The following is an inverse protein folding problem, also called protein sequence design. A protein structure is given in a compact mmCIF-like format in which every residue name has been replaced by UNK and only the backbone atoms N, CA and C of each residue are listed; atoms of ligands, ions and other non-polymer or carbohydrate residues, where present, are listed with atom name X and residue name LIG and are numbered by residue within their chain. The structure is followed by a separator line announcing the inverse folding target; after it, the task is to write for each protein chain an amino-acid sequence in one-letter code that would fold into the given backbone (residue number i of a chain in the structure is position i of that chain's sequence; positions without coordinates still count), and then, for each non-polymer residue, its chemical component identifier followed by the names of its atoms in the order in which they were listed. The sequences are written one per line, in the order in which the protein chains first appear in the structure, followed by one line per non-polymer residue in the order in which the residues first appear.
data_IF_844959697999
#
_entry.id   IF_844959697999
#
_cell.length_a   1.000
_cell.length_b   1.000
_cell.length_c   1.000
_cell.angle_alpha   90.00
_cell.angle_beta   90.00
_cell.angle_gamma   90.00
#
_symmetry.space_group_name_H-M   'P 1'
#
loop_
_entity.id
_entity.type
_entity.pdbx_description
1 polymer ?
#
# COMPACT_ATOMS: atom_id res chain seq x y z
N UNK A 1 -1.38 -4.12 17.43
CA UNK A 1 -1.67 -2.96 17.56
C UNK A 1 -0.49 -2.46 16.98
N UNK A 2 0.75 -2.79 16.43
CA UNK A 2 1.41 -2.30 15.49
C UNK A 2 0.70 -2.19 13.83
N UNK A 3 0.47 -3.54 13.87
CA UNK A 3 -0.59 -3.99 12.84
C UNK A 3 -1.69 -3.04 12.28
N UNK A 4 -2.56 -2.79 13.56
CA UNK A 4 -3.66 -1.72 13.05
C UNK A 4 -3.27 -1.15 12.72
N UNK A 5 -2.09 -0.14 13.06
CA UNK A 5 -1.56 1.56 13.27
C UNK A 5 -0.99 2.02 11.91
N UNK A 6 0.04 0.40 11.26
CA UNK A 6 -0.08 0.29 9.98
C UNK A 6 -0.85 0.44 8.97
N UNK A 7 -1.90 -0.46 9.35
CA UNK A 7 -2.75 -0.61 8.27
C UNK A 7 -3.97 0.23 8.46
N UNK A 8 -4.36 1.09 9.47
CA UNK A 8 -4.74 2.40 9.27
C UNK A 8 -4.10 3.59 9.12
N UNK A 9 -3.01 3.83 8.55
CA UNK A 9 -2.15 5.58 9.11
C UNK A 9 -2.54 6.65 7.76
N UNK A 10 -3.52 6.04 6.86
CA UNK A 10 -4.30 6.82 6.08
C UNK A 10 -5.26 7.85 7.08
N UNK A 11 -5.92 7.19 7.76
CA UNK A 11 -7.13 7.32 8.23
C UNK A 11 -7.11 8.49 9.19
N UNK A 12 -5.92 7.63 10.58
CA UNK A 12 -5.36 9.05 11.17
C UNK A 12 -4.58 10.16 10.65
N UNK A 13 -4.33 10.03 10.01
CA UNK A 13 -3.55 11.15 9.22
C UNK A 13 -4.99 12.35 8.51
N UNK A 14 -6.00 11.56 8.10
CA UNK A 14 -7.16 12.15 7.88
C UNK A 14 -8.19 12.96 8.84
N UNK A 15 -7.64 12.58 9.87
CA UNK A 15 -8.92 13.33 11.46
C UNK A 15 -7.67 14.07 11.93
N UNK A 16 -6.59 13.75 12.16
CA UNK A 16 -5.61 14.68 13.09
C UNK A 16 -5.43 15.54 12.19
N UNK A 17 -5.09 16.11 11.50
CA UNK A 17 -4.22 17.00 10.90
C UNK A 17 -5.85 18.18 10.49
N UNK A 18 -6.83 18.17 10.59
CA UNK A 18 -7.97 18.90 10.87
C UNK A 18 -8.28 19.41 12.05
N UNK A 19 -8.23 18.18 13.13
CA UNK A 19 -8.12 18.76 14.18
C UNK A 19 -7.03 19.86 14.97
N UNK A 20 -5.53 19.18 14.22
CA UNK A 20 -4.62 20.32 14.93
C UNK A 20 -4.75 21.64 14.19
N UNK A 21 -4.88 21.40 12.64
CA UNK A 21 -5.04 22.60 11.98
C UNK A 21 -6.38 23.60 12.35
N UNK A 22 -7.75 22.83 12.52
CA UNK A 22 -8.86 23.70 13.18
C UNK A 22 -8.40 24.17 14.71
N UNK A 23 -8.16 23.36 15.45
CA UNK A 23 -7.22 23.77 17.24
C UNK A 23 -6.22 24.96 16.56
N UNK A 24 -5.63 25.36 15.60
CA UNK A 24 -4.48 26.68 15.91
C UNK A 24 -5.24 27.40 15.03
N UNK A 25 -5.86 27.52 14.02
CA UNK A 25 -7.32 28.68 13.38
C UNK A 25 -7.71 28.78 14.94
N UNK A 26 -8.34 28.44 15.43
CA UNK A 26 -9.03 28.71 17.16
C UNK A 26 -7.98 29.98 18.15
N UNK A 27 -6.74 29.16 18.00
CA UNK A 27 -6.49 29.84 18.77
C UNK A 27 -5.34 31.27 18.19
N UNK A 28 -4.91 31.07 17.01
CA UNK A 28 -4.34 32.10 16.14
C UNK A 28 -4.48 33.09 15.36
N UNK A 29 -6.16 32.47 15.27
CA UNK A 29 -6.64 33.43 14.11
C UNK A 29 -8.01 33.85 14.41
N UNK A 30 -8.85 33.44 14.47
CA UNK A 30 -10.25 33.62 14.52
C UNK A 30 -11.03 32.88 15.43
N UNK A 31 -12.05 33.59 16.41
CA UNK A 31 -12.79 32.44 17.28
C UNK A 31 -14.57 32.47 16.96
N UNK A 32 -14.10 32.49 14.85
CA UNK A 32 -15.62 32.42 14.45
C UNK A 32 -16.24 30.47 14.36
N UNK A 33 -16.85 30.28 15.40
CA UNK A 33 -17.17 28.89 14.90
C UNK A 33 -17.23 28.38 13.58
N UNK A 34 -18.10 28.89 12.91
CA UNK A 34 -18.66 29.07 11.20
C UNK A 34 -17.09 28.62 10.37
N UNK A 35 -16.18 29.79 10.70
CA UNK A 35 -15.17 29.41 10.15
C UNK A 35 -14.25 28.46 10.37
N UNK A 36 -14.12 27.93 11.32
CA UNK A 36 -13.47 26.87 11.90
C UNK A 36 -13.79 25.39 11.39
N UNK A 37 -15.52 25.88 11.85
CA UNK A 37 -15.96 24.35 11.03
C UNK A 37 -15.87 24.67 9.62
N UNK A 38 -16.14 25.51 8.72
CA UNK A 38 -15.79 25.07 7.85
C UNK A 38 -14.48 24.95 6.83
N UNK A 39 -13.10 24.80 7.78
CA UNK A 39 -11.75 25.06 7.58
C UNK A 39 -11.60 23.41 7.39
N UNK A 40 -12.78 22.63 8.97
CA UNK A 40 -12.23 21.43 9.14
C UNK A 40 -12.87 20.59 8.61
N UNK A 41 -14.09 20.89 7.86
CA UNK A 41 -15.03 19.79 6.80
C UNK A 41 -14.10 19.53 5.39
N UNK A 42 -13.71 21.67 5.44
CA UNK A 42 -13.14 21.42 3.89
C UNK A 42 -11.39 20.56 3.60
N UNK A 43 -10.67 20.57 4.88
CA UNK A 43 -9.44 19.71 5.14
C UNK A 43 -9.96 18.41 5.45
N UNK A 44 -10.71 18.29 5.81
CA UNK A 44 -10.85 16.54 5.63
C UNK A 44 -11.63 15.87 4.43
N UNK A 45 -12.38 16.60 4.03
CA UNK A 45 -12.60 16.50 2.41
C UNK A 45 -11.47 16.50 1.55
N UNK A 46 -10.56 16.86 1.45
CA UNK A 46 -9.01 17.43 0.67
C UNK A 46 -8.56 16.21 1.32
N UNK A 47 -7.77 15.57 2.26
CA UNK A 47 -7.80 14.39 2.63
C UNK A 47 -8.69 13.08 2.06
N UNK A 48 -9.79 13.29 2.57
CA UNK A 48 -10.54 12.17 1.55
C UNK A 48 -10.04 11.88 -0.14
N UNK A 49 -10.31 13.31 -0.94
CA UNK A 49 -10.64 13.09 -2.05
C UNK A 49 -8.93 12.60 -2.47
N UNK A 50 -7.88 13.01 -1.44
CA UNK A 50 -6.71 12.58 -1.84
C UNK A 50 -6.25 11.30 -1.75
N UNK A 51 -6.78 10.67 -0.69
CA UNK A 51 -6.70 9.24 -0.48
C UNK A 51 -7.40 8.33 -1.67
N UNK A 52 -8.66 8.97 -1.77
CA UNK A 52 -9.13 8.05 -2.64
C UNK A 52 -8.49 7.99 -4.18
N UNK A 53 -7.93 9.42 -4.86
CA UNK A 53 -6.93 9.27 -6.25
C UNK A 53 -6.22 8.37 -5.57
N UNK A 54 -5.04 8.85 -4.71
CA UNK A 54 -3.75 8.21 -5.02
C UNK A 54 -3.77 6.53 -4.04
N UNK A 55 -5.13 6.19 -3.68
CA UNK A 55 -5.03 4.72 -3.11
C UNK A 55 -4.58 3.47 -4.06
N UNK A 56 -3.02 2.50 -3.12
CA UNK A 56 -3.14 1.73 -4.30
C UNK A 56 -3.62 0.52 -4.92
N UNK A 57 -4.37 0.09 -6.19
CA UNK A 57 -5.05 -0.86 -6.62
C UNK A 57 -4.40 -1.94 -7.28
N UNK A 58 -5.04 -3.01 -6.82
CA UNK A 58 -4.67 -4.33 -7.42
C UNK A 58 -4.45 -4.06 -9.25
N UNK A 59 -3.53 -4.75 -9.59
CA UNK A 59 -3.48 -4.47 -11.65
C UNK A 59 -4.04 -6.21 -11.81
N UNK A 60 -4.45 -7.05 -11.51
CA UNK A 60 -5.29 -7.81 -11.88
C UNK A 60 -6.54 -8.35 -10.69
N UNK A 61 -7.44 -8.92 -11.57
CA UNK A 61 -8.77 -9.38 -10.48
C UNK A 61 -8.59 -11.00 -10.95
N UNK A 62 -7.96 -11.40 -9.96
CA UNK A 62 -7.43 -13.19 -10.02
C UNK A 62 -8.04 -13.76 -8.72
N UNK A 63 -8.87 -15.36 -8.61
CA UNK A 63 -8.53 -16.07 -7.65
C UNK A 63 -7.60 -16.32 -7.51
N UNK A 64 -7.64 -16.73 -5.90
CA UNK A 64 -6.73 -18.05 -5.61
C UNK A 64 -6.38 -18.77 -6.37
N UNK A 65 -7.15 -19.56 -6.97
CA UNK A 65 -6.44 -20.65 -7.51
C UNK A 65 -5.27 -20.25 -8.79
N UNK A 66 -6.27 -19.31 -9.32
CA UNK A 66 -5.80 -18.75 -10.69
C UNK A 66 -4.22 -17.98 -9.86
N UNK A 67 -3.91 -17.60 -9.03
CA UNK A 67 -2.78 -17.25 -8.36
C UNK A 67 -1.56 -18.07 -8.23
N UNK A 68 -2.27 -19.44 -7.49
CA UNK A 68 -1.39 -20.35 -7.63
C UNK A 68 -0.83 -21.26 -8.51
N UNK A 69 -1.63 -20.98 -10.11
CA UNK A 69 -1.48 -21.61 -11.47
C UNK A 69 -0.24 -20.55 -11.84
N UNK A 70 -0.59 -19.49 -11.83
CA UNK A 70 0.09 -18.22 -12.06
C UNK A 70 1.94 -18.62 -11.47
N UNK A 71 1.92 -18.68 -9.94
CA UNK A 71 3.03 -18.93 -9.18
C UNK A 71 3.88 -20.14 -9.67
N UNK A 72 2.76 -21.29 -10.12
CA UNK A 72 3.55 -22.39 -10.77
C UNK A 72 4.12 -22.64 -11.86
N UNK A 73 3.58 -21.85 -12.80
CA UNK A 73 3.77 -22.04 -14.40
C UNK A 73 4.97 -21.22 -14.66
N UNK A 74 4.83 -19.71 -13.75
CA UNK A 74 6.14 -18.67 -14.14
C UNK A 74 7.31 -18.82 -13.01
N UNK A 75 8.26 -18.61 -14.15
CA UNK A 75 9.66 -19.14 -13.79
C UNK A 75 9.95 -17.64 -13.13
N UNK A 76 9.49 -16.62 -12.76
CA UNK A 76 9.38 -15.73 -12.06
C UNK A 76 8.08 -14.73 -11.84
N UNK A 77 7.62 -14.47 -10.12
CA UNK A 77 6.83 -14.04 -10.10
C UNK A 77 7.23 -13.12 -8.78
N UNK A 78 6.55 -11.84 -8.48
CA UNK A 78 6.77 -11.10 -7.40
C UNK A 78 5.23 -10.50 -7.39
N UNK A 79 5.06 -10.96 -5.78
CA UNK A 79 3.73 -10.30 -5.70
C UNK A 79 3.84 -9.35 -4.31
N UNK A 80 3.48 -7.85 -4.70
CA UNK A 80 3.25 -6.74 -3.63
C UNK A 80 1.82 -7.12 -2.88
N UNK A 81 1.64 -7.56 -1.56
CA UNK A 81 0.83 -7.33 -0.61
C UNK A 81 0.42 -5.95 0.13
N UNK A 82 -0.55 -4.85 -0.58
CA UNK A 82 -0.27 -3.60 0.16
C UNK A 82 -1.45 -3.44 0.89
N UNK A 83 -2.47 -2.37 1.29
CA UNK A 83 -3.66 -2.15 2.05
C UNK A 83 -4.06 -0.53 1.26
N UNK A 84 -5.16 -0.61 1.10
CA UNK A 84 -5.83 0.79 0.33
C UNK A 84 -5.33 2.09 1.88
N UNK A 85 -4.85 1.64 3.00
CA UNK A 85 -4.95 2.55 3.82
C UNK A 85 -3.89 2.53 4.43
N UNK A 86 -2.98 2.20 4.04
CA UNK A 86 -1.40 2.35 3.64
C UNK A 86 -0.49 2.96 3.09
N UNK A 87 -0.11 4.06 4.39
CA UNK A 87 0.72 5.40 3.57
C UNK A 87 2.12 4.62 2.84
N UNK A 88 2.78 4.00 3.48
CA UNK A 88 3.93 3.56 2.84
C UNK A 88 3.65 3.06 1.49
N UNK A 89 2.63 1.97 0.87
CA UNK A 89 1.72 1.71 -0.32
C UNK A 89 2.12 2.80 -1.34
N UNK A 90 1.46 3.74 -0.50
CA UNK A 90 0.84 5.72 -1.71
C UNK A 90 2.47 5.69 -2.20
N UNK A 91 3.32 5.68 -0.97
CA UNK A 91 4.37 6.55 -1.25
C UNK A 91 5.32 5.15 -2.20
N UNK A 92 4.51 4.00 -1.78
CA UNK A 92 6.16 3.11 -2.83
C UNK A 92 5.41 3.09 -4.47
N UNK A 93 4.47 3.71 -4.50
CA UNK A 93 3.62 3.60 -6.36
C UNK A 93 4.72 4.08 -7.05
N UNK A 94 5.46 5.14 -6.92
CA UNK A 94 6.12 5.42 -8.23
C UNK A 94 7.30 4.14 -8.09
N UNK A 95 8.07 3.53 -7.63
CA UNK A 95 9.12 2.52 -6.99
C UNK A 95 8.50 1.48 -7.66
N UNK A 96 7.43 1.06 -7.35
CA UNK A 96 6.83 -0.09 -8.11
C UNK A 96 6.23 -0.17 -9.23
N UNK A 97 5.71 0.82 -9.54
CA UNK A 97 5.61 1.04 -11.31
C UNK A 97 6.66 0.79 -12.46
N UNK A 98 8.15 2.00 -11.66
CA UNK A 98 9.19 2.27 -12.58
C UNK A 98 9.65 0.16 -12.26
N UNK A 99 9.50 -0.40 -11.22
CA UNK A 99 10.17 -1.80 -11.07
C UNK A 99 9.47 -2.85 -12.19
N UNK A 100 7.76 -2.46 -12.26
CA UNK A 100 7.11 -3.08 -13.35
C UNK A 100 7.35 -2.76 -14.68
N UNK A 101 7.38 -1.28 -14.78
CA UNK A 101 8.00 -1.06 -16.57
C UNK A 101 9.18 -1.47 -16.64
N UNK A 102 10.25 -1.46 -16.33
CA UNK A 102 11.74 -1.73 -16.04
C UNK A 102 11.90 -3.15 -16.25
N UNK A 103 11.33 -4.25 -15.39
CA UNK A 103 12.05 -5.59 -15.91
C UNK A 103 10.48 -6.67 -16.04
N UNK A 104 9.24 -5.98 -16.44
CA UNK A 104 8.24 -6.59 -17.33
C UNK A 104 8.97 -7.98 -17.98
N UNK A 105 10.13 -7.74 -18.98
CA UNK A 105 10.48 -9.38 -19.70
C UNK A 105 11.30 -10.09 -18.76
N UNK A 106 10.64 -10.22 -17.08
CA UNK A 106 11.59 -10.74 -16.18
C UNK A 106 11.06 -10.95 -15.05
N UNK A 107 10.14 -10.35 -14.70
CA UNK A 107 9.28 -10.81 -13.57
C UNK A 107 7.88 -10.40 -13.75
N UNK A 108 6.87 -11.47 -13.20
CA UNK A 108 5.39 -11.24 -13.52
C UNK A 108 5.27 -10.63 -12.13
N UNK A 109 4.51 -9.63 -11.84
CA UNK A 109 4.41 -8.63 -11.01
C UNK A 109 2.94 -8.81 -10.70
N UNK A 110 2.19 -9.03 -9.52
CA UNK A 110 0.84 -9.24 -9.03
C UNK A 110 0.68 -8.45 -7.93
N UNK A 111 -0.05 -7.21 -7.36
CA UNK A 111 -0.33 -6.46 -6.74
C UNK A 111 -1.60 -7.00 -6.20
N UNK A 112 -1.63 -7.75 -5.03
CA UNK A 112 -2.71 -7.94 -3.95
C UNK A 112 -3.10 -7.09 -2.80
N UNK A 113 -4.09 -6.88 -2.71
CA UNK A 113 -5.11 -6.12 -1.34
C UNK A 113 -5.21 -7.04 -0.28
N UNK A 114 -3.75 -7.00 0.65
CA UNK A 114 -4.25 -7.98 1.32
C UNK A 114 -5.14 -7.87 2.90
N UNK A 115 -5.81 -6.45 2.37
CA UNK A 115 -7.42 -6.52 3.27
C UNK A 115 -8.52 -7.34 2.51
N UNK A 116 -8.05 -8.02 1.18
CA UNK A 116 -9.42 -8.75 0.59
C UNK A 116 -9.58 -9.99 1.10
N UNK A 117 -10.36 -10.20 2.00
CA UNK A 117 -10.74 -11.92 2.30
C UNK A 117 -10.19 -13.04 1.29
N UNK A 118 -10.27 -12.50 -0.06
CA UNK A 118 -9.87 -13.76 -0.76
C UNK A 118 -8.70 -14.30 -0.87
N UNK A 119 -7.75 -13.08 -0.08
CA UNK A 119 -6.12 -13.67 -0.36
C UNK A 119 -5.88 -14.17 1.13
N UNK A 120 -6.91 -14.86 1.68
CA UNK A 120 -6.77 -14.29 2.92
C UNK A 120 -5.71 -15.60 3.63
N UNK A 121 -5.74 -16.91 2.77
CA UNK A 121 -4.81 -17.90 2.80
C UNK A 121 -3.65 -17.41 3.06
N UNK A 122 -3.22 -17.15 1.55
CA UNK A 122 -1.91 -17.14 1.39
C UNK A 122 -1.19 -15.95 2.23
N UNK A 123 -1.96 -14.47 2.54
CA UNK A 123 -1.72 -14.14 3.90
C UNK A 123 -0.94 -14.51 5.09
N UNK A 124 -1.76 -15.48 5.19
CA UNK A 124 -1.37 -16.46 6.42
C UNK A 124 -0.38 -17.07 6.55
N UNK A 125 0.02 -18.08 5.41
CA UNK A 125 0.84 -18.66 4.68
C UNK A 125 1.94 -18.06 4.79
N UNK A 126 2.54 -16.97 4.10
CA UNK A 126 3.64 -16.26 4.33
C UNK A 126 3.37 -15.29 5.46
N UNK A 127 2.80 -15.39 6.12
CA UNK A 127 3.26 -14.50 7.31
C UNK A 127 2.83 -12.97 6.79
N UNK A 128 2.25 -12.30 6.60
CA UNK A 128 2.19 -11.30 5.85
C UNK A 128 1.55 -10.30 6.94
N UNK A 129 2.42 -9.47 8.13
CA UNK A 129 2.45 -8.89 8.95
C UNK A 129 2.21 -7.64 8.73
N UNK A 130 2.82 -6.96 7.64
CA UNK A 130 3.17 -5.34 7.41
C UNK A 130 3.12 -5.08 5.56
N UNK A 131 2.45 -4.44 5.48
CA UNK A 131 2.04 -3.79 4.37
C UNK A 131 3.33 -2.55 3.86
N UNK A 132 3.94 -1.72 2.58
CA UNK A 132 3.93 -3.44 1.99
C UNK A 132 4.68 -4.21 2.00
N UNK A 133 4.80 -5.50 1.26
CA UNK A 133 5.73 -6.56 1.67
C UNK A 133 5.50 -6.72 0.00
N UNK A 134 6.56 -7.47 -0.30
CA UNK A 134 6.79 -8.04 -1.76
C UNK A 134 7.58 -9.56 -1.47
N UNK A 135 6.83 -10.74 -2.01
CA UNK A 135 6.75 -11.91 -1.79
C UNK A 135 7.79 -12.21 -3.75
N UNK A 136 8.80 -12.51 -3.73
CA UNK A 136 9.79 -13.36 -4.66
C UNK A 136 9.72 -14.99 -4.95
N UNK A 137 8.61 -15.00 -5.86
CA UNK A 137 8.42 -16.06 -6.23
C UNK A 137 9.66 -16.56 -7.26
N UNK A 138 10.50 -17.90 -6.92
CA UNK A 138 11.01 -18.70 -8.38
C UNK A 138 10.60 -20.34 -8.82
N UNK A 139 10.40 -20.60 -9.75
CA UNK A 139 9.81 -21.82 -9.70
C UNK A 139 8.64 -22.60 -8.83
N UNK A 140 7.53 -21.55 -8.79
CA UNK A 140 6.56 -21.91 -7.66
C UNK A 140 6.89 -21.88 -6.30
N UNK A 141 8.46 -21.56 -5.78
CA UNK A 141 9.09 -21.45 -4.80
C UNK A 141 9.33 -19.87 -4.08
N UNK A 142 9.01 -19.67 -2.49
CA UNK A 142 9.42 -18.53 -2.23
C UNK A 142 10.65 -18.41 -2.41
N UNK A 143 11.71 -17.58 -2.63
CA UNK A 143 13.21 -17.21 -3.14
C UNK A 143 13.50 -16.18 -2.07
N UNK A 144 12.88 -14.84 -2.08
CA UNK A 144 12.92 -13.74 -1.29
C UNK A 144 12.28 -12.63 -0.88
N UNK A 145 11.94 -12.25 0.42
CA UNK A 145 10.83 -11.48 0.88
C UNK A 145 11.44 -10.00 1.12
N UNK A 146 11.27 -8.79 0.60
CA UNK A 146 11.19 -7.98 1.01
C UNK A 146 10.08 -7.11 1.80
N UNK A 147 10.17 -6.18 3.02
CA UNK A 147 9.31 -5.90 3.95
C UNK A 147 9.55 -4.58 4.26
N UNK A 148 7.94 -3.51 4.10
CA UNK A 148 8.45 -2.21 4.27
C UNK A 148 8.20 -1.43 2.60
N UNK A 149 8.31 0.06 3.13
CA UNK A 149 8.23 1.22 1.88
C UNK A 149 9.37 1.11 1.43
N UNK A 150 9.11 0.77 0.46
CA UNK A 150 10.23 0.91 -1.31
C UNK A 150 10.08 2.38 -1.86
N UNK A 151 11.61 2.74 -1.93
CA UNK A 151 11.87 4.26 -2.45
C UNK A 151 12.42 3.55 -3.55
N UNK A 152 12.87 2.94 -4.13
CA UNK A 152 13.93 2.95 -5.09
C UNK A 152 13.62 1.10 -5.68
N UNK A 153 13.19 1.31 -6.94
CA UNK A 153 13.18 0.12 -8.01
C UNK A 153 14.37 -0.47 -7.97
N UNK A 154 15.11 -0.41 -8.04
CA UNK A 154 17.04 -1.22 -8.15
C UNK A 154 16.52 -1.67 -6.64
N UNK A 155 16.78 -1.42 -5.51
CA UNK A 155 17.00 -1.92 -4.29
C UNK A 155 15.92 -3.17 -4.31
N UNK A 156 14.93 -3.29 -4.98
CA UNK A 156 13.70 -4.37 -5.06
C UNK A 156 14.82 -5.16 -5.96
N UNK A 157 14.82 -4.62 -7.34
CA UNK A 157 16.18 -5.45 -8.24
C UNK A 157 17.01 -6.32 -7.78
N UNK A 158 17.87 -5.49 -7.04
CA UNK A 158 18.95 -6.19 -6.42
C UNK A 158 18.98 -7.05 -5.43
N UNK A 159 17.69 -6.98 -4.82
CA UNK A 159 17.41 -8.31 -3.69
C UNK A 159 16.71 -9.51 -3.98
N UNK A 160 16.18 -9.37 -5.21
CA UNK A 160 15.43 -10.64 -5.71
C UNK A 160 16.75 -11.30 -7.32
N UNK A 161 17.64 -10.60 -7.35
CA UNK A 161 18.70 -10.68 -7.93
C UNK A 161 20.22 -11.64 -7.30
N UNK A 162 19.70 -11.37 -5.77
CA UNK A 162 21.33 -12.25 -4.98
C UNK A 162 20.85 -13.52 -4.63
#
# INVERSE_FOLDING_TARGET
MYTWINHNSLYILIFLFPILISSLLFFYVTKNKFVIIIAFIFLTLLFVSVKIFFQPKSNVDISQVELVEIIDNEEHVVIEFFSPNCMGCVLSQSAVNEFIDNYSNKFKVIKLNASDNRYSNIISENMITVTPTFIYYKNGKIYEKYVGMLNDSEKLYEKFNQ
#
